data_IF_018114476290
#
_entry.id   IF_018114476290
#
_cell.length_a   1.000
_cell.length_b   1.000
_cell.length_c   1.000
_cell.angle_alpha   90.00
_cell.angle_beta   90.00
_cell.angle_gamma   90.00
#
_symmetry.space_group_name_H-M   'P 1'
#
loop_
_entity.id
_entity.type
_entity.pdbx_description
1 polymer ?
#
# COMPACT_ATOMS: atom_id res chain seq x y z
N UNK A 1 11.15 -3.56 -10.44
CA UNK A 1 10.67 -4.56 -10.02
C UNK A 1 9.83 -3.86 -8.50
N UNK A 2 8.60 -4.61 -8.77
CA UNK A 2 7.61 -3.97 -7.30
C UNK A 2 8.33 -4.63 -6.04
N UNK A 3 8.50 -3.95 -5.04
CA UNK A 3 9.30 -4.73 -3.50
C UNK A 3 7.95 -4.95 -2.62
N UNK A 4 6.78 -5.17 -3.07
CA UNK A 4 5.50 -5.34 -2.15
C UNK A 4 5.31 -7.04 -2.23
N UNK A 5 4.62 -7.75 -1.16
CA UNK A 5 4.24 -9.06 -1.05
C UNK A 5 2.52 -8.71 -0.39
N UNK A 6 1.76 -9.68 -0.82
CA UNK A 6 0.38 -9.68 -0.18
C UNK A 6 0.39 -9.57 0.97
N UNK A 7 -0.48 -8.74 2.13
CA UNK A 7 0.04 -8.29 3.49
C UNK A 7 0.89 -7.16 4.09
N UNK A 8 1.48 -6.70 3.14
CA UNK A 8 2.84 -5.71 3.05
C UNK A 8 1.85 -4.77 3.74
N UNK A 9 2.09 -3.95 4.60
CA UNK A 9 1.78 -2.60 5.50
C UNK A 9 2.10 -1.58 4.14
N UNK A 10 1.79 -0.72 3.67
CA UNK A 10 2.28 0.37 3.36
C UNK A 10 1.52 1.98 3.60
N UNK A 11 1.74 3.27 3.06
CA UNK A 11 1.46 4.23 3.25
C UNK A 11 1.84 5.18 1.63
N UNK A 12 -0.10 5.80 1.77
CA UNK A 12 0.47 6.69 0.19
C UNK A 12 1.02 7.80 -0.01
N UNK A 13 2.14 8.20 -0.38
CA UNK A 13 2.76 9.58 0.20
C UNK A 13 2.05 10.76 0.15
N UNK A 14 1.17 11.04 -1.03
CA UNK A 14 0.58 11.94 -0.92
C UNK A 14 -1.17 11.99 -0.81
N UNK A 15 -1.21 11.33 0.21
CA UNK A 15 -2.55 11.01 1.02
C UNK A 15 -2.39 10.55 2.36
N UNK A 16 -1.83 11.40 3.41
CA UNK A 16 -1.26 10.68 4.55
C UNK A 16 -2.52 10.68 5.07
N UNK A 17 -3.74 11.23 4.92
CA UNK A 17 -4.96 11.25 5.78
C UNK A 17 -5.72 9.66 5.35
N UNK A 18 -5.00 8.65 4.16
CA UNK A 18 -5.74 7.72 4.08
C UNK A 18 -5.03 6.78 5.47
N UNK A 19 -4.38 6.94 6.25
CA UNK A 19 -3.53 5.85 6.97
C UNK A 19 -2.96 4.88 6.51
N UNK A 20 -3.07 3.67 7.54
CA UNK A 20 -2.03 2.90 6.86
C UNK A 20 -3.23 1.87 5.96
N UNK A 21 -2.21 1.07 4.75
CA UNK A 21 -3.21 0.78 3.93
C UNK A 21 -2.47 -0.72 3.22
N UNK A 22 -3.19 -2.15 3.29
CA UNK A 22 -2.66 -3.48 3.42
C UNK A 22 -2.64 -3.64 1.65
N UNK A 23 -2.33 -4.23 1.56
CA UNK A 23 -1.46 -5.25 -0.01
C UNK A 23 -2.46 -5.93 -0.19
N UNK A 24 -3.65 -6.17 -0.87
CA UNK A 24 -4.63 -7.06 -0.92
C UNK A 24 -4.44 -8.06 -2.48
N UNK A 25 -4.05 -6.99 -3.67
CA UNK A 25 -3.83 -7.32 -4.97
C UNK A 25 -2.41 -7.10 -5.82
N UNK A 26 -1.82 -7.85 -6.30
CA UNK A 26 -0.69 -6.82 -7.09
C UNK A 26 -0.99 -7.40 -8.89
N UNK A 27 -1.21 -7.08 -9.52
CA UNK A 27 -1.60 -7.06 -11.11
C UNK A 27 -0.74 -6.14 -11.72
N UNK A 28 0.52 -6.71 -12.39
CA UNK A 28 1.49 -5.76 -13.24
C UNK A 28 2.03 -4.75 -12.22
N UNK A 29 1.48 -3.38 -12.80
CA UNK A 29 1.90 -2.18 -11.88
C UNK A 29 0.92 -1.59 -11.12
N UNK A 30 -0.26 -2.21 -10.87
CA UNK A 30 -1.00 -2.00 -10.33
C UNK A 30 -1.53 -2.97 -9.13
N UNK A 31 -1.53 -1.76 -7.76
CA UNK A 31 -1.23 -2.40 -6.44
C UNK A 31 -2.87 -2.15 -5.73
N UNK A 32 -3.56 -2.78 -5.58
CA UNK A 32 -4.88 -3.05 -4.62
C UNK A 32 -4.45 -2.77 -3.47
N UNK A 33 -4.55 -1.93 -2.68
CA UNK A 33 -4.42 -1.12 -0.92
C UNK A 33 -5.76 -1.36 -0.26
N UNK A 34 -6.07 -1.42 0.63
CA UNK A 34 -6.70 -1.40 1.92
C UNK A 34 -6.79 -0.47 2.88
N UNK A 35 -7.00 0.64 2.46
CA UNK A 35 -6.47 1.83 3.62
C UNK A 35 -7.74 1.95 4.53
N UNK A 36 -7.19 2.28 5.97
CA UNK A 36 -8.22 2.50 6.80
C UNK A 36 -9.10 3.63 6.89
N UNK A 37 -8.63 4.68 6.37
CA UNK A 37 -9.72 5.76 5.94
C UNK A 37 -10.37 6.19 5.00
N UNK A 38 -9.77 5.12 4.02
CA UNK A 38 -10.29 5.37 2.48
C UNK A 38 -10.08 4.29 1.85
N UNK A 39 -10.44 2.94 2.45
CA UNK A 39 -11.04 2.07 1.76
C UNK A 39 -9.96 1.14 1.26
N UNK A 40 -10.47 1.08 -0.28
CA UNK A 40 -10.28 -0.22 -1.03
C UNK A 40 -9.69 0.90 -1.96
N UNK A 41 -8.81 1.02 -2.63
CA UNK A 41 -7.90 1.55 -3.83
C UNK A 41 -7.14 0.77 -4.24
N UNK A 42 -6.84 1.28 -5.86
CA UNK A 42 -6.18 0.56 -6.70
C UNK A 42 -4.92 1.49 -7.08
N UNK A 43 -3.54 1.33 -6.95
CA UNK A 43 -2.91 2.63 -6.92
C UNK A 43 -1.80 2.20 -7.79
N UNK A 44 -1.30 2.89 -9.29
CA UNK A 44 -0.53 2.61 -10.34
C UNK A 44 0.85 2.98 -9.67
N UNK A 45 1.48 1.76 -9.57
CA UNK A 45 2.90 2.69 -9.15
C UNK A 45 4.18 2.31 -9.70
N UNK A 46 3.88 2.87 -11.28
CA UNK A 46 4.20 3.45 -12.32
C UNK A 46 4.54 4.93 -12.11
N UNK A 47 3.33 5.53 -11.37
CA UNK A 47 3.45 7.04 -10.86
C UNK A 47 3.27 7.17 -9.76
N UNK A 48 2.96 6.53 -8.86
CA UNK A 48 2.93 6.22 -7.19
C UNK A 48 3.51 5.62 -6.56
N UNK A 49 5.14 5.86 -6.06
CA UNK A 49 5.73 5.24 -4.72
C UNK A 49 5.38 4.92 -3.35
N UNK A 50 4.73 4.14 -3.57
CA UNK A 50 4.05 3.55 -2.30
C UNK A 50 5.09 3.41 -0.79
N UNK A 51 5.07 3.50 0.09
CA UNK A 51 6.41 3.34 1.04
C UNK A 51 5.84 2.11 1.86
N UNK A 52 7.02 1.45 1.92
CA UNK A 52 6.74 0.47 3.03
C UNK A 52 6.37 0.49 4.13
N UNK A 53 5.91 0.22 5.05
CA UNK A 53 6.07 0.53 6.32
C UNK A 53 6.64 -0.50 6.89
N UNK A 54 7.65 -0.58 7.86
CA UNK A 54 8.68 -1.88 8.54
C UNK A 54 7.66 -2.58 9.55
N UNK A 55 6.74 -3.80 9.35
CA UNK A 55 6.30 -4.38 10.21
C UNK A 55 7.27 -5.09 11.46
N UNK A 56 7.98 -4.35 12.21
CA UNK A 56 8.66 -4.84 13.35
C UNK A 56 7.20 -4.83 14.83
N UNK A 57 6.31 -4.75 14.27
CA UNK A 57 5.09 -5.15 15.44
C UNK A 57 4.80 -6.44 15.10
N UNK A 58 5.51 -7.19 16.44
CA UNK A 58 5.47 -8.15 17.04
C UNK A 58 5.07 -7.21 18.29
N UNK A 59 3.89 -7.05 18.46
CA UNK A 59 2.99 -6.35 19.67
C UNK A 59 1.70 -7.00 19.52
#
# INVERSE_FOLDING_TARGET
MLYFSLGDFVTHPDQPDWGYGQVQSIVGKNVTVNFEHAGKQMINCQIIDLVKVNSDRRD
#
